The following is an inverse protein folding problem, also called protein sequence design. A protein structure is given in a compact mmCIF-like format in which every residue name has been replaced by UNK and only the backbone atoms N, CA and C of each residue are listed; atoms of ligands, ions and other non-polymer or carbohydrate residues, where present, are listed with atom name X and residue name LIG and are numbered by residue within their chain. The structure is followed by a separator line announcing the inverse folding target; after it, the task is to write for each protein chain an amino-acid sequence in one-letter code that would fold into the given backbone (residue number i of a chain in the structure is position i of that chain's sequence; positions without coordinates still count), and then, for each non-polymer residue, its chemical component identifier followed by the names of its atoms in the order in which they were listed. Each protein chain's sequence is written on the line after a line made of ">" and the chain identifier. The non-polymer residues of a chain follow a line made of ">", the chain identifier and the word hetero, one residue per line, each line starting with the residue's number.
data_IF_262990199046
#
_entry.id   IF_262990199046
#
_cell.length_a   1.000
_cell.length_b   1.000
_cell.length_c   1.000
_cell.angle_alpha   90.00
_cell.angle_beta   90.00
_cell.angle_gamma   90.00
#
_symmetry.space_group_name_H-M   'P 1'
#
loop_
_entity.id
_entity.type
_entity.pdbx_description
1 polymer ?
#
# COMPACT_ATOMS: atom_id res chain seq x y z
N UNK A 1 15.34 -7.95 11.36
CA UNK A 1 15.10 -7.32 10.44
C UNK A 1 13.93 -6.35 10.68
N UNK A 2 12.36 -6.81 11.40
CA UNK A 2 11.82 -5.85 12.14
C UNK A 2 12.34 -4.91 13.13
N UNK A 3 12.90 -5.53 14.54
CA UNK A 3 14.06 -5.40 15.18
C UNK A 3 15.18 -4.42 14.44
N UNK A 4 15.61 -4.48 13.99
CA UNK A 4 16.73 -3.87 13.15
C UNK A 4 16.46 -3.25 12.83
N UNK A 5 14.76 -2.67 12.25
CA UNK A 5 14.86 -1.41 11.76
C UNK A 5 14.19 -0.36 12.44
N UNK A 6 13.91 -0.83 13.88
CA UNK A 6 13.72 -0.09 14.86
C UNK A 6 15.00 0.37 15.53
N UNK A 7 15.46 -0.64 15.94
CA UNK A 7 16.81 -0.06 16.42
C UNK A 7 17.91 0.97 15.99
N UNK A 8 17.76 0.70 14.36
CA UNK A 8 18.81 1.89 13.24
C UNK A 8 17.96 3.23 13.02
N UNK A 9 16.83 3.38 12.56
CA UNK A 9 16.12 4.05 12.24
C UNK A 9 14.89 4.86 12.74
N UNK A 10 14.64 4.32 14.31
CA UNK A 10 13.46 4.36 14.94
C UNK A 10 14.12 3.87 16.52
N UNK A 11 14.86 4.90 17.08
CA UNK A 11 14.85 4.17 18.00
C UNK A 11 14.18 5.15 19.18
N UNK A 12 13.80 4.37 20.62
CA UNK A 12 12.99 4.88 21.52
C UNK A 12 11.29 4.46 21.17
N UNK A 13 11.28 3.87 19.86
CA UNK A 13 9.79 3.38 19.43
C UNK A 13 9.24 2.06 20.02
N UNK A 14 8.13 1.78 20.82
CA UNK A 14 7.95 0.76 21.52
C UNK A 14 7.26 -0.61 20.35
N UNK A 15 8.50 -1.91 20.60
CA UNK A 15 8.24 -2.52 19.59
C UNK A 15 7.04 -3.32 19.34
N UNK A 16 6.37 -3.50 20.68
CA UNK A 16 5.02 -3.90 20.70
C UNK A 16 4.48 -3.28 19.00
N UNK A 17 4.27 -2.11 18.79
CA UNK A 17 4.31 -1.23 18.17
C UNK A 17 4.29 -1.45 16.52
N UNK A 18 5.50 -1.92 16.35
CA UNK A 18 6.03 -2.10 14.60
C UNK A 18 5.15 -2.48 13.72
N UNK A 19 4.26 -3.39 14.44
CA UNK A 19 2.91 -3.93 13.48
C UNK A 19 2.61 -3.00 13.11
N UNK A 20 1.97 -1.80 13.29
CA UNK A 20 1.52 -0.44 13.21
C UNK A 20 2.62 0.69 12.15
N UNK A 21 3.46 0.85 12.56
CA UNK A 21 5.05 1.19 11.99
C UNK A 21 4.74 0.18 10.36
N UNK A 22 5.14 -1.37 10.22
CA UNK A 22 4.81 -1.93 9.30
C UNK A 22 3.53 -2.22 8.17
N UNK A 23 2.46 -1.94 8.78
CA UNK A 23 1.48 -1.14 8.05
C UNK A 23 1.41 -0.01 7.21
N UNK A 24 1.73 0.81 7.60
CA UNK A 24 1.98 2.37 7.57
C UNK A 24 0.98 3.30 8.40
N UNK A 25 0.78 2.71 9.40
CA UNK A 25 0.04 3.71 10.09
C UNK A 25 1.34 4.63 10.82
N UNK A 26 1.00 6.18 10.55
CA UNK A 26 1.55 6.75 11.67
C UNK A 26 1.77 6.98 12.94
N UNK A 27 1.12 6.10 13.61
CA UNK A 27 1.09 5.96 15.23
C UNK A 27 1.91 4.29 16.01
N UNK A 28 3.09 4.69 16.49
CA UNK A 28 3.39 5.77 17.37
C UNK A 28 4.13 6.63 17.25
N UNK A 29 5.13 6.56 16.04
CA UNK A 29 6.04 8.04 15.08
C UNK A 29 5.43 8.95 15.42
N UNK A 30 5.62 9.46 16.90
CA UNK A 30 5.50 11.22 17.30
C UNK A 30 6.17 11.86 16.67
N UNK A 31 6.77 11.59 15.60
CA UNK A 31 8.18 12.73 15.01
C UNK A 31 7.63 12.43 13.11
N UNK A 32 7.81 12.80 12.59
CA UNK A 32 7.75 13.20 10.95
C UNK A 32 8.86 12.07 10.62
N UNK A 33 8.89 10.70 9.72
CA UNK A 33 10.03 9.73 9.51
C UNK A 33 10.76 10.47 8.98
N UNK A 34 12.15 10.61 8.65
CA UNK A 34 12.73 10.68 8.41
C UNK A 34 13.18 9.75 6.83
N UNK A 35 13.22 11.18 5.43
CA UNK A 35 13.63 9.70 4.14
C UNK A 35 14.24 8.00 4.26
N UNK A 36 15.72 8.45 5.12
CA UNK A 36 16.22 7.00 5.54
C UNK A 36 15.04 6.36 6.13
N UNK A 37 14.45 6.72 7.45
CA UNK A 37 13.32 5.60 7.84
C UNK A 37 12.41 4.94 6.76
N UNK A 38 11.75 5.84 6.34
CA UNK A 38 10.65 5.86 5.21
C UNK A 38 10.90 4.60 4.22
N UNK A 39 12.16 5.10 3.42
CA UNK A 39 13.16 3.77 2.95
C UNK A 39 13.48 2.21 3.44
N UNK A 40 14.11 2.56 4.67
CA UNK A 40 14.21 1.20 5.16
C UNK A 40 12.62 0.60 5.37
N UNK A 41 11.68 1.09 5.83
CA UNK A 41 10.60 0.43 6.23
C UNK A 41 9.93 0.04 4.95
N UNK A 42 10.17 0.85 3.81
CA UNK A 42 9.57 0.05 2.38
C UNK A 42 10.38 -0.98 1.81
N UNK A 43 11.72 -1.33 2.26
CA UNK A 43 12.44 -2.63 1.80
C UNK A 43 12.37 -3.00 2.84
N UNK A 44 12.21 -2.89 4.30
CA UNK A 44 11.75 -4.06 5.07
C UNK A 44 10.22 -4.86 4.50
N UNK A 45 9.41 -3.99 3.91
CA UNK A 45 8.17 -4.64 3.24
C UNK A 45 8.57 -5.42 2.82
N UNK A 46 9.39 -5.12 1.47
CA UNK A 46 9.41 -5.74 0.43
C UNK A 46 10.23 -7.42 0.86
N UNK A 47 10.73 -7.20 2.03
CA UNK A 47 11.74 -8.52 1.94
C UNK A 47 10.69 -9.39 3.19
N UNK A 48 9.65 -8.83 3.35
CA UNK A 48 8.34 -9.58 3.62
C UNK A 48 7.69 -9.66 3.08
N UNK A 49 7.31 -11.05 3.07
CA UNK A 49 6.67 -11.90 2.30
C UNK A 49 5.32 -11.16 2.46
N UNK A 50 4.49 -10.80 3.56
CA UNK A 50 3.26 -10.44 3.86
C UNK A 50 2.85 -9.58 4.99
N UNK A 51 1.75 -9.38 4.97
CA UNK A 51 1.38 -8.11 5.94
C UNK A 51 1.72 -8.41 7.39
N UNK A 52 1.83 -7.06 8.04
CA UNK A 52 2.07 -8.12 9.44
C UNK A 52 1.01 -7.43 10.68
N UNK A 53 0.07 -8.58 10.64
CA UNK A 53 -1.33 -8.35 11.55
C UNK A 53 0.05 -8.27 12.83
N UNK A 54 -1.62 -7.66 13.94
CA UNK A 54 -1.11 -7.27 15.34
C UNK A 54 -0.84 -8.42 16.35
N UNK A 55 -2.07 -9.79 15.95
CA UNK A 55 -1.87 -10.70 16.62
C UNK A 55 -0.68 -11.52 16.58
N UNK A 56 -0.39 -11.18 15.17
CA UNK A 56 0.74 -12.17 14.49
C UNK A 56 2.04 -11.68 15.32
N UNK A 57 2.09 -10.25 14.72
CA UNK A 57 3.23 -9.64 15.68
C UNK A 57 3.29 -9.53 17.26
N UNK A 58 2.64 -9.77 17.93
CA UNK A 58 2.76 -9.71 19.36
C UNK A 58 3.41 -11.74 20.18
N UNK A 59 2.41 -12.44 19.00
CA UNK A 59 3.13 -13.89 19.25
C UNK A 59 4.29 -13.76 18.96
N UNK A 60 4.84 -13.28 17.67
CA UNK A 60 6.82 -13.72 17.37
C UNK A 60 7.34 -13.03 18.21
N UNK A 61 6.50 -11.63 18.92
CA UNK A 61 7.74 -10.67 19.20
C UNK A 61 7.82 -11.80 20.69
N UNK A 62 6.95 -11.47 21.22
CA UNK A 62 6.67 -12.96 22.93
C UNK A 62 7.74 -14.48 22.39
N UNK A 63 7.34 -15.11 21.18
CA UNK A 63 8.15 -16.07 20.86
C UNK A 63 9.51 -16.00 21.16
N UNK A 64 10.48 -14.36 20.44
CA UNK A 64 11.68 -14.13 20.43
C UNK A 64 11.95 -13.92 21.89
N UNK A 65 10.98 -12.99 22.30
CA UNK A 65 11.64 -13.23 23.99
C UNK A 65 12.39 -14.34 24.74
N UNK A 66 11.37 -15.34 24.16
CA UNK A 66 11.90 -16.77 25.19
C UNK A 66 12.83 -17.77 24.51
N UNK A 67 13.50 -17.20 23.29
CA UNK A 67 14.70 -17.76 22.77
C UNK A 67 16.20 -17.88 23.77
N UNK A 68 16.87 -18.82 23.78
CA UNK A 68 17.78 -18.83 24.76
C UNK A 68 18.99 -18.09 24.66
N UNK A 69 20.19 -17.84 24.81
CA UNK A 69 21.31 -17.49 23.94
C UNK A 69 21.98 -18.59 23.27
N UNK A 70 22.51 -18.57 22.28
CA UNK A 70 22.75 -17.32 21.93
C UNK A 70 22.01 -16.70 20.86
N UNK A 71 20.94 -17.43 20.57
CA UNK A 71 20.11 -16.46 19.18
C UNK A 71 19.65 -15.51 19.20
N UNK A 72 19.00 -14.63 20.44
CA UNK A 72 18.67 -13.41 20.64
C UNK A 72 19.94 -12.65 20.04
N UNK A 73 19.51 -11.58 18.54
CA UNK A 73 20.49 -11.00 18.12
C UNK A 73 20.07 -8.83 19.46
N UNK A 74 18.76 -8.98 19.98
CA UNK A 74 18.56 -7.98 20.21
C UNK A 74 17.75 -8.59 22.04
N UNK A 75 17.83 -7.96 22.66
CA UNK A 75 17.11 -8.21 24.17
C UNK A 75 16.06 -6.92 23.92
N UNK A 76 15.15 -7.14 24.62
CA UNK A 76 13.98 -6.15 24.79
C UNK A 76 13.73 -5.87 26.63
N UNK A 77 13.88 -4.82 27.02
CA UNK A 77 13.98 -4.13 28.46
C UNK A 77 13.20 -3.14 28.41
N UNK A 78 12.44 -2.79 28.94
CA UNK A 78 11.35 -1.61 29.19
C UNK A 78 10.60 -0.83 27.84
N UNK A 79 10.34 -1.76 26.89
CA UNK A 79 10.52 -1.14 25.19
C UNK A 79 11.68 -0.56 24.88
N UNK A 80 13.10 -0.50 25.27
CA UNK A 80 14.06 -0.02 24.32
C UNK A 80 14.39 -1.71 24.14
N UNK A 81 15.28 -1.84 22.97
CA UNK A 81 15.96 -2.40 21.89
C UNK A 81 17.55 -2.66 22.27
N UNK A 82 17.92 -3.53 22.65
CA UNK A 82 19.62 -3.41 23.08
C UNK A 82 20.34 -4.51 22.68
N UNK A 83 21.15 -4.45 21.98
CA UNK A 83 21.77 -5.44 20.91
C UNK A 83 22.74 -6.18 21.75
N UNK A 84 22.75 -7.72 21.71
CA UNK A 84 22.79 -8.49 21.99
C UNK A 84 24.85 -9.23 21.73
N UNK A 85 25.71 -9.72 22.09
CA UNK A 85 26.74 -10.72 21.80
C UNK A 85 25.95 -11.57 21.54
N UNK A 86 26.07 -12.04 20.44
CA UNK A 86 25.63 -13.36 19.83
C UNK A 86 27.22 -14.21 18.81
N UNK A 87 27.75 -15.41 19.48
CA UNK A 87 28.60 -16.18 19.10
C UNK A 87 27.80 -16.98 18.11
N UNK A 88 26.60 -17.42 17.63
CA UNK A 88 25.70 -17.65 16.59
C UNK A 88 25.73 -16.94 15.67
N UNK A 89 26.32 -17.36 14.19
CA UNK A 89 26.46 -16.39 13.17
C UNK A 89 26.25 -14.97 13.02
N UNK A 90 27.47 -14.58 13.67
CA UNK A 90 27.23 -13.47 13.79
C UNK A 90 27.01 -12.33 12.96
N UNK A 91 27.42 -12.64 11.83
CA UNK A 91 27.02 -11.56 10.50
C UNK A 91 25.72 -11.76 10.30
N UNK A 92 24.62 -12.24 10.84
CA UNK A 92 23.32 -11.94 11.16
C UNK A 92 22.79 -10.86 11.13
N UNK A 93 23.23 -9.84 12.12
CA UNK A 93 22.73 -8.49 12.61
C UNK A 93 23.64 -7.69 11.11
N UNK A 94 24.29 -7.96 10.38
CA UNK A 94 25.31 -7.50 9.74
C UNK A 94 24.40 -7.59 8.09
N UNK A 95 24.04 -8.80 8.17
CA UNK A 95 22.91 -8.74 7.10
C UNK A 95 21.60 -8.68 6.87
N UNK A 96 21.35 -7.93 8.35
CA UNK A 96 19.59 -7.63 8.39
C UNK A 96 20.00 -6.30 7.91
N UNK A 97 20.64 -5.40 8.55
CA UNK A 97 21.39 -3.72 8.84
C UNK A 97 21.46 -3.89 6.47
N UNK A 98 22.10 -4.77 6.47
CA UNK A 98 22.46 -4.54 4.93
C UNK A 98 21.37 -4.76 3.60
N UNK A 99 19.76 -5.53 4.74
CA UNK A 99 18.73 -6.04 3.88
C UNK A 99 17.98 -4.45 3.67
N UNK A 100 18.21 -3.87 5.02
CA UNK A 100 17.46 -2.28 5.29
C UNK A 100 17.82 -1.21 4.16
N UNK A 101 19.19 -1.36 3.35
CA UNK A 101 19.67 -0.85 2.76
C UNK A 101 19.68 -0.51 1.16
N UNK A 102 19.59 -2.33 1.05
CA UNK A 102 19.18 -2.84 -0.50
C UNK A 102 17.93 -3.99 -0.67
N UNK A 103 16.86 -2.97 -1.62
CA UNK A 103 15.79 -4.04 -1.68
C UNK A 103 16.29 -5.33 -2.43
N UNK A 104 15.20 -6.21 -2.16
CA UNK A 104 15.63 -7.54 -2.60
C UNK A 104 15.63 -7.40 -4.40
N UNK A 105 16.35 -8.48 -4.66
CA UNK A 105 16.31 -8.80 -6.04
C UNK A 105 15.09 -8.80 -6.86
N UNK A 106 14.76 -8.16 -7.99
CA UNK A 106 13.60 -8.06 -8.85
C UNK A 106 13.12 -9.15 -9.42
N UNK A 107 12.06 -10.17 -8.98
CA UNK A 107 11.98 -11.55 -9.88
C UNK A 107 11.01 -11.29 -10.90
N UNK A 108 11.76 -10.88 -12.37
CA UNK A 108 10.71 -11.07 -13.32
C UNK A 108 9.95 -12.38 -13.90
N UNK A 109 8.55 -12.39 -13.15
CA UNK A 109 7.56 -13.13 -13.70
C UNK A 109 7.30 -13.18 -14.77
N UNK A 110 7.37 -13.72 -15.74
CA UNK A 110 6.55 -13.97 -17.44
C UNK A 110 5.01 -13.62 -17.18
N UNK A 111 4.27 -12.81 -17.58
CA UNK A 111 2.72 -13.28 -17.45
C UNK A 111 2.34 -14.11 -18.69
N UNK A 112 1.73 -15.50 -18.06
CA UNK A 112 0.89 -16.31 -18.72
C UNK A 112 -0.34 -15.91 -19.14
N UNK A 113 -0.42 -15.50 -20.64
CA UNK A 113 -1.88 -15.31 -21.12
C UNK A 113 -2.65 -16.12 -21.74
N UNK A 114 -3.43 -16.04 -21.02
CA UNK A 114 -5.29 -16.63 -21.70
C UNK A 114 -5.08 -16.73 -22.68
N UNK A 115 -5.03 -18.00 -23.45
CA UNK A 115 -5.18 -17.80 -24.84
C UNK A 115 -6.89 -17.42 -25.43
N UNK A 116 -7.77 -17.35 -26.29
CA UNK A 116 -9.18 -17.23 -26.36
C UNK A 116 -9.79 -18.94 -26.25
N UNK A 117 -11.04 -19.01 -25.50
CA UNK A 117 -11.66 -19.34 -24.92
C UNK A 117 -12.52 -19.30 -23.85
N UNK A 118 -12.91 -19.97 -23.51
CA UNK A 118 -14.33 -20.15 -22.20
C UNK A 118 -13.44 -20.80 -20.95
N UNK A 119 -13.32 -19.51 -19.78
CA UNK A 119 -12.28 -19.23 -18.72
C UNK A 119 -14.12 -19.92 -17.49
N UNK A 120 -13.67 -20.92 -16.70
CA UNK A 120 -14.65 -20.67 -15.52
C UNK A 120 -13.60 -21.25 -14.18
N UNK A 121 -13.96 -20.33 -13.54
CA UNK A 121 -13.32 -20.22 -12.25
C UNK A 121 -14.12 -19.84 -11.06
N UNK A 122 -13.68 -20.16 -10.01
CA UNK A 122 -14.59 -19.81 -8.76
C UNK A 122 -14.39 -18.46 -8.37
N UNK A 123 -14.61 -17.31 -8.02
CA UNK A 123 -14.77 -16.82 -6.86
C UNK A 123 -15.84 -16.55 -5.80
N UNK A 124 -15.09 -16.43 -4.45
CA UNK A 124 -16.51 -16.14 -3.23
C UNK A 124 -17.25 -17.81 -3.37
N UNK A 125 -16.28 -18.73 -3.92
CA UNK A 125 -17.71 -20.00 -3.70
C UNK A 125 -18.49 -19.95 -4.82
N UNK A 126 -18.46 -19.50 -5.85
CA UNK A 126 -19.46 -18.94 -6.39
C UNK A 126 -19.01 -19.27 -7.87
N UNK A 127 -19.29 -19.92 -9.34
CA UNK A 127 -18.63 -20.15 -10.49
C UNK A 127 -19.21 -19.15 -10.92
N UNK A 128 -17.84 -18.83 -11.78
CA UNK A 128 -17.85 -17.40 -12.93
C UNK A 128 -17.74 -18.02 -14.43
N UNK A 129 -17.45 -17.48 -15.30
CA UNK A 129 -17.96 -18.04 -16.62
C UNK A 129 -17.55 -16.70 -17.41
N UNK A 130 -15.61 -16.90 -18.06
CA UNK A 130 -15.44 -15.64 -18.85
C UNK A 130 -15.17 -16.42 -20.45
N UNK A 131 -15.36 -15.78 -21.06
CA UNK A 131 -15.33 -15.83 -22.64
C UNK A 131 -14.02 -14.96 -22.98
N UNK A 132 -12.92 -15.13 -23.42
CA UNK A 132 -11.68 -14.28 -23.85
C UNK A 132 -11.32 -14.75 -25.68
N UNK A 133 -11.59 -13.37 -25.82
CA UNK A 133 -12.25 -13.37 -27.32
C UNK A 133 -10.87 -13.67 -28.17
N UNK A 134 -10.95 -13.31 -29.23
CA UNK A 134 -9.75 -13.61 -30.12
C UNK A 134 -8.80 -12.11 -30.07
N UNK A 135 -9.46 -11.55 -30.30
CA UNK A 135 -8.95 -10.09 -30.02
C UNK A 135 -8.44 -9.32 -28.57
N UNK A 136 -9.44 -9.94 -27.59
CA UNK A 136 -8.59 -9.90 -26.66
C UNK A 136 -7.19 -10.36 -26.25
N UNK A 137 -7.05 -12.04 -26.19
CA UNK A 137 -6.15 -12.11 -26.73
C UNK A 137 -4.74 -12.03 -26.67
N UNK A 138 -4.95 -11.29 -28.13
CA UNK A 138 -4.34 -10.63 -28.88
C UNK A 138 -3.26 -9.22 -28.61
N UNK A 139 -4.23 -9.10 -28.29
CA UNK A 139 -4.26 -7.42 -27.30
C UNK A 139 -3.21 -7.86 -25.84
N UNK A 140 -3.27 -9.24 -25.21
CA UNK A 140 -2.40 -9.37 -24.27
C UNK A 140 -1.14 -9.81 -24.50
N UNK A 141 -0.71 -10.13 -25.97
CA UNK A 141 0.41 -10.81 -26.53
C UNK A 141 1.17 -9.40 -26.86
N UNK A 142 0.26 -8.51 -27.13
CA UNK A 142 1.17 -7.00 -26.59
C UNK A 142 1.87 -6.63 -25.65
N UNK A 143 1.95 -7.63 -25.13
CA UNK A 143 2.08 -6.92 -24.00
C UNK A 143 3.87 -6.29 -23.80
N UNK A 144 3.76 -5.15 -24.10
CA UNK A 144 5.25 -4.60 -23.89
C UNK A 144 5.69 -4.58 -22.19
N UNK A 145 6.75 -5.32 -21.74
CA UNK A 145 7.30 -5.35 -20.43
C UNK A 145 7.46 -3.56 -20.73
N UNK A 146 6.67 -3.63 -19.85
CA UNK A 146 6.78 -1.74 -19.47
C UNK A 146 7.87 -1.77 -18.57
N UNK A 147 9.60 -1.03 -19.45
CA UNK A 147 10.54 -0.93 -18.66
C UNK A 147 9.68 0.40 -17.97
N UNK A 148 9.38 0.06 -16.72
CA UNK A 148 9.29 0.95 -15.70
C UNK A 148 10.30 1.55 -15.56
N UNK A 149 11.16 2.81 -16.23
CA UNK A 149 12.32 3.51 -15.80
C UNK A 149 11.80 4.14 -14.25
N UNK A 150 12.52 3.67 -13.13
CA UNK A 150 11.87 4.23 -11.99
C UNK A 150 12.02 5.47 -11.94
N UNK A 151 10.79 5.92 -11.52
CA UNK A 151 10.10 7.09 -11.74
C UNK A 151 11.06 7.97 -11.00
N UNK A 152 11.67 8.93 -11.21
CA UNK A 152 12.38 10.27 -10.34
C UNK A 152 11.49 10.31 -9.23
N UNK A 153 12.34 10.77 -7.87
CA UNK A 153 11.14 11.50 -6.69
C UNK A 153 9.89 12.09 -7.46
N UNK A 154 9.00 11.51 -7.24
CA UNK A 154 7.33 12.34 -7.34
C UNK A 154 7.50 13.21 -7.02
N UNK A 155 7.17 14.49 -7.35
CA UNK A 155 6.81 15.59 -6.12
C UNK A 155 5.79 15.31 -5.65
N UNK A 156 5.14 15.59 -4.11
CA UNK A 156 3.86 15.69 -3.85
C UNK A 156 2.53 16.42 -4.75
N UNK A 157 1.17 15.46 -4.54
CA UNK A 157 0.46 15.88 -5.77
C UNK A 157 -0.55 16.80 -4.54
N UNK A 158 -0.92 17.90 -4.48
CA UNK A 158 -1.40 18.71 -3.61
C UNK A 158 -2.86 19.05 -4.49
N UNK A 159 -4.00 19.13 -3.67
CA UNK A 159 -5.07 18.75 -4.25
C UNK A 159 -5.89 19.26 -3.54
N UNK A 160 -6.51 20.73 -3.71
CA UNK A 160 -7.36 21.52 -3.00
C UNK A 160 -8.84 21.07 -2.88
N UNK A 161 -9.98 21.13 -2.02
CA UNK A 161 -11.16 21.04 -1.99
C UNK A 161 -12.06 21.57 -2.82
N UNK A 162 -11.53 22.99 -3.31
CA UNK A 162 -12.22 23.47 -4.25
C UNK A 162 -12.03 23.16 -5.82
N UNK A 163 -10.86 22.54 -6.01
CA UNK A 163 -10.59 21.53 -7.28
C UNK A 163 -11.48 20.70 -6.99
N UNK A 164 -12.00 19.71 -6.12
CA UNK A 164 -12.67 18.80 -5.51
C UNK A 164 -13.99 18.75 -5.67
N UNK A 165 -14.40 20.01 -5.59
CA UNK A 165 -15.75 20.80 -5.60
C UNK A 165 -15.63 20.81 -7.27
N UNK A 166 -15.05 21.36 -7.85
CA UNK A 166 -15.17 22.04 -9.25
C UNK A 166 -15.52 20.29 -10.25
N UNK A 167 -14.18 19.46 -9.59
CA UNK A 167 -14.43 18.26 -10.31
C UNK A 167 -15.71 17.46 -9.74
N UNK A 168 -16.34 17.02 -8.92
CA UNK A 168 -17.63 16.80 -8.06
C UNK A 168 -19.08 17.67 -8.92
N UNK A 169 -18.87 18.32 -9.27
CA UNK A 169 -19.82 19.60 -10.45
C UNK A 169 -19.90 18.78 -12.10
N UNK A 170 -18.45 18.61 -12.46
CA UNK A 170 -18.35 18.21 -13.59
C UNK A 170 -19.16 16.32 -13.81
N UNK A 171 -18.64 15.98 -12.95
CA UNK A 171 -19.50 14.16 -12.34
C UNK A 171 -20.31 14.15 -12.39
N UNK A 172 -21.27 15.32 -12.09
CA UNK A 172 -22.74 15.67 -11.63
C UNK A 172 -23.50 16.15 -12.89
N UNK A 173 -22.47 17.16 -13.70
CA UNK A 173 -23.45 16.94 -15.35
C UNK A 173 -23.02 15.75 -15.89
N UNK A 174 -21.78 15.48 -15.97
CA UNK A 174 -21.96 14.37 -16.63
C UNK A 174 -22.97 12.96 -16.78
N UNK A 175 -23.03 12.72 -15.56
CA UNK A 175 -24.26 11.41 -14.95
C UNK A 175 -25.29 11.84 -14.71
N UNK A 176 -25.98 12.95 -14.61
CA UNK A 176 -27.51 13.59 -14.81
C UNK A 176 -27.48 13.47 -12.75
N UNK A 177 -26.67 13.69 -12.18
CA UNK A 177 -27.07 13.49 -10.45
C UNK A 177 -26.85 15.14 -10.38
N UNK A 178 -27.05 15.07 -8.93
CA UNK A 178 -26.60 16.42 -8.08
C UNK A 178 -25.98 15.92 -6.67
N UNK A 179 -25.41 14.47 -6.26
CA UNK A 179 -24.89 13.93 -5.48
C UNK A 179 -23.51 14.46 -5.01
N UNK A 180 -23.05 14.69 -6.18
CA UNK A 180 -21.26 14.21 -5.46
C UNK A 180 -20.93 15.74 -5.48
N UNK A 181 -21.35 17.16 -6.10
CA UNK A 181 -20.65 18.07 -5.37
C UNK A 181 -21.80 18.28 -4.01
N UNK A 182 -22.76 17.66 -3.30
CA UNK A 182 -23.53 18.27 -2.46
C UNK A 182 -22.38 17.48 -1.44
N UNK A 183 -22.53 16.01 -1.74
CA UNK A 183 -21.20 15.62 -0.45
C UNK A 183 -20.06 15.83 -0.52
N UNK A 184 -19.34 16.27 -1.75
CA UNK A 184 -18.27 16.99 -1.94
C UNK A 184 -18.07 18.22 -0.62
N UNK A 185 -19.31 18.80 -0.80
CA UNK A 185 -18.93 20.48 0.08
C UNK A 185 -18.89 20.07 1.76
N UNK A 186 -19.62 18.88 2.23
CA UNK A 186 -19.48 18.48 3.51
C UNK A 186 -18.58 18.18 4.30
N UNK A 187 -17.11 17.53 3.13
CA UNK A 187 -16.00 16.99 3.39
C UNK A 187 -15.24 18.44 3.82
N UNK A 188 -14.79 18.14 5.25
CA UNK A 188 -14.13 19.10 5.71
C UNK A 188 -12.26 18.18 6.25
N UNK A 189 -11.17 18.85 5.85
CA UNK A 189 -10.45 18.07 6.44
C UNK A 189 -9.38 18.91 7.38
N UNK A 190 -8.65 17.75 8.25
CA UNK A 190 -8.26 18.21 9.05
C UNK A 190 -6.13 17.95 9.13
N UNK A 191 -5.66 18.51 9.73
CA UNK A 191 -4.25 17.90 9.66
C UNK A 191 -3.89 17.59 10.93
N UNK A 192 -3.72 16.37 11.40
CA UNK A 192 -2.50 15.79 12.77
C UNK A 192 -1.59 16.80 12.71
N UNK A 193 -1.16 17.84 13.63
CA UNK A 193 0.24 18.25 14.05
C UNK A 193 0.09 18.10 15.91
N UNK A 194 1.37 18.37 16.20
CA UNK A 194 1.40 18.28 17.39
C UNK A 194 0.53 18.61 18.28
N UNK A 195 0.13 20.11 18.29
CA UNK A 195 -0.91 20.89 19.09
C UNK A 195 -2.13 20.28 18.77
N UNK A 196 -2.63 19.18 18.21
CA UNK A 196 -3.69 18.94 18.23
C UNK A 196 -4.21 18.57 16.64
N UNK A 197 -6.26 19.30 16.27
CA UNK A 197 -6.33 19.35 14.68
C UNK A 197 -5.92 20.55 14.34
N UNK A 198 -5.27 20.71 13.35
CA UNK A 198 -5.34 21.91 12.32
C UNK A 198 -6.54 21.99 11.06
N UNK A 199 -7.17 22.87 10.67
CA UNK A 199 -7.70 23.08 9.86
C UNK A 199 -6.99 23.37 8.10
N UNK A 200 -7.42 22.26 7.12
CA UNK A 200 -6.43 22.46 6.14
C UNK A 200 -7.68 22.59 4.96
N UNK A 201 -7.44 23.33 3.46
CA UNK A 201 -8.35 22.91 2.55
C UNK A 201 -7.45 21.70 1.48
N UNK A 202 -6.40 21.55 1.90
CA UNK A 202 -5.41 21.50 0.90
C UNK A 202 -5.00 19.45 1.26
N UNK A 203 -5.70 18.63 0.43
CA UNK A 203 -5.15 17.40 0.33
C UNK A 203 -3.72 17.32 -0.41
N UNK A 204 -2.67 17.42 0.68
CA UNK A 204 -1.56 16.24 -0.02
C UNK A 204 -1.25 15.50 0.22
N UNK A 205 -0.90 14.73 -1.28
CA UNK A 205 -0.68 13.41 -1.34
C UNK A 205 0.76 12.94 -1.50
N UNK A 206 1.19 12.98 -0.32
CA UNK A 206 3.24 12.58 -0.52
C UNK A 206 2.95 11.00 0.12
N UNK A 207 3.52 9.84 -0.83
CA UNK A 207 3.69 8.27 -0.60
C UNK A 207 1.85 7.78 0.21
N UNK A 208 2.14 6.81 0.73
CA UNK A 208 1.27 6.27 1.12
C UNK A 208 0.57 6.81 2.18
N UNK A 209 -0.83 6.78 2.24
CA UNK A 209 -1.24 7.64 3.47
C UNK A 209 -2.46 6.98 3.83
N UNK A 210 -3.15 6.91 5.23
CA UNK A 210 -4.47 5.90 5.62
C UNK A 210 -5.50 7.17 5.78
N UNK A 211 -6.39 6.98 5.53
CA UNK A 211 -7.81 7.62 5.72
C UNK A 211 -8.62 7.32 6.29
N UNK A 212 -8.86 7.51 7.48
CA UNK A 212 -9.55 7.15 8.81
C UNK A 212 -10.94 8.18 8.93
N UNK A 213 -11.94 7.19 8.91
CA UNK A 213 -13.02 8.42 9.59
C UNK A 213 -14.24 6.96 9.56
N UNK A 214 -15.39 7.62 10.44
CA UNK A 214 -16.84 7.14 10.67
C UNK A 214 -17.49 6.15 9.31
N UNK A 215 -18.60 5.55 9.34
CA UNK A 215 -19.02 4.93 7.96
C UNK A 215 -20.00 5.99 7.73
N UNK A 216 -19.77 6.18 6.49
CA UNK A 216 -20.69 7.41 5.95
C UNK A 216 -20.03 8.89 6.03
N UNK A 217 -18.85 8.79 6.54
CA UNK A 217 -18.26 10.27 6.32
C UNK A 217 -17.65 11.05 4.88
N UNK A 218 -17.93 10.08 4.16
CA UNK A 218 -17.32 10.25 2.71
C UNK A 218 -16.47 9.98 2.19
N UNK A 219 -15.58 9.15 3.04
CA UNK A 219 -14.46 8.79 2.35
C UNK A 219 -14.27 8.14 0.93
N UNK A 220 -15.17 7.19 0.49
CA UNK A 220 -15.49 6.82 -0.75
C UNK A 220 -15.95 8.09 -2.03
N UNK A 221 -16.14 8.84 -1.61
CA UNK A 221 -16.70 9.62 -2.22
C UNK A 221 -15.70 10.98 -2.69
N UNK A 222 -15.19 10.85 -1.40
CA UNK A 222 -13.58 11.50 -1.58
C UNK A 222 -12.43 11.07 -3.14
N UNK A 223 -12.32 9.88 -2.35
CA UNK A 223 -11.16 8.58 -3.36
C UNK A 223 -11.80 8.69 -4.50
N UNK A 224 -13.51 8.68 -4.74
CA UNK A 224 -13.76 8.66 -6.68
C UNK A 224 -13.82 10.05 -6.91
N UNK A 225 -13.57 10.90 -6.32
CA UNK A 225 -13.59 12.30 -6.78
C UNK A 225 -12.54 13.04 -7.22
N UNK A 226 -11.39 12.15 -6.30
CA UNK A 226 -10.08 12.47 -6.47
C UNK A 226 -9.23 11.63 -7.29
N UNK A 227 -9.23 10.52 -7.54
CA UNK A 227 -9.53 9.73 -8.23
C UNK A 227 -9.94 10.31 -10.22
N UNK A 228 -10.79 10.84 -9.76
CA UNK A 228 -11.52 11.43 -11.69
C UNK A 228 -10.26 12.59 -11.58
N UNK A 229 -10.71 13.44 -10.74
CA UNK A 229 -9.83 14.46 -10.93
C UNK A 229 -8.30 14.50 -11.27
N UNK A 230 -7.39 13.24 -10.48
CA UNK A 230 -6.09 12.95 -11.14
C UNK A 230 -6.05 12.28 -12.22
N UNK A 231 -7.16 11.60 -13.00
CA UNK A 231 -7.08 11.09 -14.13
C UNK A 231 -7.58 12.23 -15.37
N UNK A 232 -8.57 13.27 -14.75
CA UNK A 232 -8.08 13.96 -16.03
C UNK A 232 -7.21 15.04 -15.86
N UNK A 233 -6.26 15.28 -15.20
CA UNK A 233 -4.74 15.85 -15.09
C UNK A 233 -3.68 14.66 -15.95
N UNK A 234 -3.94 13.83 -15.86
CA UNK A 234 -3.02 12.53 -16.35
C UNK A 234 -2.43 13.40 -18.18
N UNK A 235 -1.25 13.15 -18.22
CA UNK A 235 -1.02 13.33 -19.98
C UNK A 235 -1.57 12.55 -20.79
N UNK A 236 -2.13 12.37 -22.12
CA UNK A 236 -3.22 11.23 -22.70
C UNK A 236 -2.36 9.68 -22.79
N UNK A 237 -0.73 9.76 -22.17
CA UNK A 237 -0.91 8.52 -22.93
C UNK A 237 -1.02 7.38 -21.17
N UNK A 238 -1.81 7.61 -20.28
CA UNK A 238 -2.62 6.67 -19.27
C UNK A 238 -4.11 6.46 -19.44
N UNK A 239 -4.33 7.00 -20.89
CA UNK A 239 -6.04 6.66 -21.16
C UNK A 239 -6.09 5.19 -21.85
N UNK A 240 -6.22 4.87 -20.37
CA UNK A 240 -6.80 2.90 -21.08
C UNK A 240 -7.67 2.79 -20.06
N UNK A 241 -8.42 3.45 -19.66
CA UNK A 241 -10.04 3.17 -19.08
C UNK A 241 -10.67 3.77 -19.88
N UNK A 242 -11.72 2.89 -20.92
CA UNK A 242 -12.44 3.22 -21.70
C UNK A 242 -13.29 1.91 -20.85
N UNK A 243 -14.55 2.43 -20.08
CA UNK A 243 -15.94 1.71 -19.43
C UNK A 243 -16.90 1.42 -20.41
N UNK A 244 -16.74 0.28 -20.72
CA UNK A 244 -18.20 0.47 -21.30
C UNK A 244 -18.95 -1.01 -20.17
N UNK A 245 -19.83 -0.30 -19.50
CA UNK A 245 -20.80 -1.11 -18.73
C UNK A 245 -20.43 -2.16 -17.68
N UNK A 246 -21.03 -2.61 -16.73
CA UNK A 246 -21.06 -2.53 -14.95
C UNK A 246 -20.71 -4.23 -14.84
N UNK A 247 -19.61 -4.33 -14.09
CA UNK A 247 -19.35 -5.37 -13.23
C UNK A 247 -18.51 -5.25 -12.37
N UNK A 248 -19.43 -5.91 -10.80
CA UNK A 248 -18.92 -5.41 -9.90
C UNK A 248 -17.75 -5.94 -9.46
N UNK A 249 -17.39 -5.42 -8.11
CA UNK A 249 -15.95 -5.45 -7.28
C UNK A 249 -15.75 -7.15 -7.15
N UNK A 250 -14.22 -6.92 -7.94
CA UNK A 250 -13.13 -8.00 -7.34
C UNK A 250 -12.04 -7.51 -7.35
N UNK A 251 -11.29 -7.51 -6.53
CA UNK A 251 -10.63 -8.43 -5.27
C UNK A 251 -9.19 -9.08 -6.00
N UNK A 252 -8.32 -8.87 -5.79
CA UNK A 252 -7.06 -9.21 -6.20
C UNK A 252 -7.39 -10.65 -6.08
N UNK A 253 -6.55 -11.79 -6.92
CA UNK A 253 -6.26 -12.72 -6.48
C UNK A 253 -5.94 -13.69 -7.75
N UNK A 254 -4.37 -14.07 -7.98
CA UNK A 254 -4.07 -15.06 -8.60
C UNK A 254 -4.72 -16.66 -8.05
N UNK A 255 -4.49 -17.31 -9.37
CA UNK A 255 -5.29 -18.55 -9.60
C UNK A 255 -4.06 -18.97 -10.49
N UNK A 256 -3.54 -20.24 -9.91
CA UNK A 256 -3.23 -21.09 -11.12
C UNK A 256 -3.83 -22.16 -11.70
N UNK A 257 -4.57 -22.11 -13.24
CA UNK A 257 -5.42 -22.91 -13.91
C UNK A 257 -4.78 -24.38 -14.17
N UNK A 258 -5.41 -25.54 -13.95
CA UNK A 258 -4.58 -26.72 -14.26
C UNK A 258 -6.15 -27.08 -14.96
N UNK A 259 -5.81 -27.79 -16.09
CA UNK A 259 -6.52 -28.25 -17.07
C UNK A 259 -7.47 -29.50 -16.72
N UNK A 260 -8.50 -29.63 -16.54
CA UNK A 260 -9.49 -30.38 -16.72
C UNK A 260 -10.02 -31.18 -17.68
N UNK A 261 -9.96 -32.25 -18.10
CA UNK A 261 -9.72 -33.49 -19.54
C UNK A 261 -11.62 -33.22 -20.34
#
# INVERSE_FOLDING_TARGET
>A
MILTLLAEYLPGEDPEQAWAIMNGYPFPARVALSDAARKAITRARLHLRAPLGRSTWTRWLAQYRQLPAPYPIYSLHNGAIVTQLTTLAPERQALLQAALGTPPPWEVERPRFAPAGIYRFIVNREPYEVEVDGRSAALARRYVANNLTPQRERAPINVTLNELVATSRWMDRSLGSDRWERTMREIQLRLVTADGFAETDTLCLDGLRHMIGMLGSGKSTLLTVLSTHLAGRAPRRARLWRRRHPIARAGHLGAAATRGG
#
